data_IF_896405883497
#
_entry.id   IF_896405883497
#
_cell.length_a   1.000
_cell.length_b   1.000
_cell.length_c   1.000
_cell.angle_alpha   90.00
_cell.angle_beta   90.00
_cell.angle_gamma   90.00
#
_symmetry.space_group_name_H-M   'P 1'
#
loop_
_entity.id
_entity.type
_entity.pdbx_description
1 polymer ?
#
# COMPACT_ATOMS: atom_id res chain seq x y z
N UNK A 1 -19.93 -3.71 0.15
CA UNK A 1 -18.84 -2.38 -0.55
C UNK A 1 -19.43 -2.78 -2.18
N UNK A 2 -19.96 -2.51 -2.09
CA UNK A 2 -20.60 -3.06 -3.90
C UNK A 2 -20.59 -1.54 -5.09
N UNK A 3 -20.53 -0.53 -4.75
CA UNK A 3 -20.27 0.72 -5.37
C UNK A 3 -18.96 0.95 -5.52
N UNK A 4 -18.77 0.34 -6.85
CA UNK A 4 -17.36 0.62 -7.30
C UNK A 4 -16.28 2.03 -7.69
N UNK A 5 -17.50 2.99 -7.30
CA UNK A 5 -17.21 4.84 -7.26
C UNK A 5 -16.91 4.97 -5.58
N UNK A 6 -17.23 4.14 -4.67
CA UNK A 6 -17.29 3.93 -3.47
C UNK A 6 -16.06 3.91 -3.20
N UNK A 7 -15.90 2.24 -3.73
CA UNK A 7 -14.33 1.74 -3.87
C UNK A 7 -13.27 2.69 -4.31
N UNK A 8 -12.97 3.02 -5.19
CA UNK A 8 -12.11 4.03 -5.79
C UNK A 8 -12.15 5.43 -4.74
N UNK A 9 -13.39 5.77 -4.42
CA UNK A 9 -12.92 6.87 -3.22
C UNK A 9 -12.28 6.44 -1.98
N UNK A 10 -12.54 5.24 -1.67
CA UNK A 10 -11.70 4.49 -0.58
C UNK A 10 -10.31 4.36 -0.40
N UNK A 11 -10.07 3.78 -1.95
CA UNK A 11 -8.91 3.22 -2.18
C UNK A 11 -8.18 3.82 -2.63
N UNK A 12 -8.49 4.84 -3.85
CA UNK A 12 -7.93 5.01 -5.38
C UNK A 12 -7.61 3.94 -6.14
N UNK A 13 -7.97 2.89 -5.74
CA UNK A 13 -7.30 2.01 -6.75
C UNK A 13 -8.86 0.97 -7.49
N UNK A 14 -9.28 1.05 -8.60
CA UNK A 14 -10.24 -0.16 -9.11
C UNK A 14 -10.45 -1.59 -8.57
N UNK A 15 -11.28 -2.23 -8.29
CA UNK A 15 -11.17 -3.45 -7.80
C UNK A 15 -10.20 -4.53 -8.31
N UNK A 16 -9.98 -4.11 -9.48
CA UNK A 16 -9.28 -5.38 -10.16
C UNK A 16 -7.79 -5.24 -9.70
N UNK A 17 -7.30 -3.75 -9.68
CA UNK A 17 -6.17 -3.63 -9.47
C UNK A 17 -5.79 -3.44 -8.25
N UNK A 18 -6.38 -3.25 -6.89
CA UNK A 18 -6.50 -4.07 -5.63
C UNK A 18 -6.35 -5.14 -5.78
N UNK A 19 -6.99 -5.85 -6.08
CA UNK A 19 -6.42 -7.71 -5.91
C UNK A 19 -5.15 -7.93 -6.63
N UNK A 20 -5.07 -7.57 -8.04
CA UNK A 20 -3.68 -8.21 -8.48
C UNK A 20 -2.54 -7.32 -7.11
N UNK A 21 -2.90 -6.26 -6.81
CA UNK A 21 -1.83 -5.47 -5.92
C UNK A 21 -1.78 -6.80 -5.02
N UNK A 22 -3.18 -7.00 -4.20
CA UNK A 22 -3.27 -8.09 -2.99
C UNK A 22 -2.54 -9.22 -3.21
N UNK A 23 -2.55 -9.72 -4.61
CA UNK A 23 -1.85 -11.43 -4.84
C UNK A 23 -0.24 -10.84 -5.11
N UNK A 24 0.34 -9.54 -5.50
CA UNK A 24 1.65 -9.09 -5.64
C UNK A 24 2.45 -9.44 -3.73
N UNK A 25 1.30 -8.43 -2.86
CA UNK A 25 1.95 -8.30 -1.83
C UNK A 25 1.19 -9.14 -0.96
N UNK A 26 0.67 -10.14 -0.75
CA UNK A 26 -0.35 -10.79 -0.18
C UNK A 26 0.79 -11.12 0.87
N UNK A 27 1.44 -12.19 0.37
CA UNK A 27 2.82 -13.41 0.73
C UNK A 27 3.67 -12.57 1.59
N UNK A 28 4.03 -11.15 1.43
CA UNK A 28 4.97 -10.38 2.35
C UNK A 28 4.16 -9.65 3.75
N UNK A 29 2.81 -9.38 2.86
CA UNK A 29 1.77 -8.81 4.40
C UNK A 29 1.16 -9.56 5.33
N UNK A 30 0.84 -10.61 4.69
CA UNK A 30 0.22 -11.90 5.79
C UNK A 30 1.06 -12.23 6.69
N UNK A 31 0.53 -11.87 7.43
CA UNK A 31 1.06 -12.58 9.45
C UNK A 31 0.50 -13.73 9.25
N UNK A 32 1.20 -15.36 9.90
CA UNK A 32 0.57 -16.13 10.05
C UNK A 32 -0.40 -15.91 11.53
N UNK A 33 -1.59 -16.45 12.11
CA UNK A 33 -1.94 -16.61 12.64
C UNK A 33 -1.33 -17.62 14.01
N UNK A 34 -1.07 -17.20 15.16
CA UNK A 34 -1.01 -17.07 15.63
C UNK A 34 -2.06 -17.77 16.62
N UNK A 35 -1.27 -18.54 18.01
CA UNK A 35 -2.65 -19.11 18.78
C UNK A 35 -3.76 -18.17 19.74
N UNK A 36 -3.15 -17.08 19.75
CA UNK A 36 -3.54 -16.16 20.82
C UNK A 36 -4.43 -14.89 19.79
N UNK A 37 -4.45 -14.67 18.82
CA UNK A 37 -4.94 -13.53 18.18
C UNK A 37 -5.33 -13.90 17.05
N UNK A 38 -6.87 -13.52 16.41
CA UNK A 38 -7.19 -13.51 14.97
C UNK A 38 -6.35 -12.10 14.35
N UNK A 39 -5.41 -12.70 13.00
CA UNK A 39 -4.63 -11.47 12.83
C UNK A 39 -5.15 -10.72 11.50
N UNK A 40 -4.82 -9.70 11.46
CA UNK A 40 -5.28 -8.81 10.76
C UNK A 40 -5.31 -9.11 9.66
N UNK A 41 -6.03 -9.74 8.10
CA UNK A 41 -6.02 -10.36 7.12
C UNK A 41 -4.96 -9.63 6.25
N UNK A 42 -4.13 -9.95 5.23
CA UNK A 42 -3.48 -9.23 4.08
C UNK A 42 -4.27 -8.03 3.47
N UNK A 43 -5.21 -8.61 3.34
CA UNK A 43 -6.55 -7.67 2.40
C UNK A 43 -6.28 -6.51 3.71
N UNK A 44 -7.04 -6.70 4.36
CA UNK A 44 -7.08 -6.04 5.77
C UNK A 44 -6.30 -4.81 6.08
N UNK A 45 -4.96 -5.46 5.71
CA UNK A 45 -3.62 -4.63 5.90
C UNK A 45 -3.56 -3.62 4.72
N UNK A 46 -3.45 -4.48 3.29
CA UNK A 46 -3.72 -3.13 2.55
C UNK A 46 -4.26 -2.26 2.21
N UNK A 47 -6.18 -2.36 2.47
CA UNK A 47 -7.08 -1.36 2.40
C UNK A 47 -6.94 -0.49 3.59
N UNK A 48 -6.42 -0.54 4.74
CA UNK A 48 -5.91 0.34 5.51
C UNK A 48 -4.94 0.95 5.50
N UNK A 49 -3.57 0.93 4.88
CA UNK A 49 -2.67 1.40 4.04
C UNK A 49 -3.33 2.27 3.00
N UNK A 50 -3.84 1.55 2.30
CA UNK A 50 -4.40 2.38 1.18
C UNK A 50 -5.32 3.61 1.09
N UNK A 51 -6.33 3.38 2.43
CA UNK A 51 -6.98 4.30 2.93
C UNK A 51 -6.25 5.85 3.21
N UNK A 52 -5.17 4.93 4.52
CA UNK A 52 -4.65 6.24 4.95
C UNK A 52 -3.79 7.15 3.94
N UNK A 53 -3.41 6.41 2.84
CA UNK A 53 -2.44 7.17 1.50
C UNK A 53 -3.66 7.76 1.05
N UNK A 54 -4.35 7.43 0.62
CA UNK A 54 -5.50 8.04 -0.51
C UNK A 54 -6.26 9.33 0.51
N UNK A 55 -6.37 9.24 2.01
CA UNK A 55 -6.75 10.80 2.65
C UNK A 55 -5.80 11.56 3.58
N UNK A 56 -4.76 10.56 3.42
CA UNK A 56 -4.09 11.28 5.06
C UNK A 56 -4.72 11.63 5.99
N UNK A 57 -5.34 10.79 6.79
CA UNK A 57 -5.89 10.33 8.04
C UNK A 57 -5.35 10.27 9.05
N UNK A 58 -5.60 10.76 10.27
CA UNK A 58 -5.04 10.09 11.34
C UNK A 58 -5.04 8.51 11.68
N UNK A 59 -4.47 7.87 12.27
CA UNK A 59 -4.64 6.47 12.76
C UNK A 59 -6.08 6.10 13.64
N UNK A 60 -6.39 7.43 14.21
CA UNK A 60 -7.53 6.99 15.18
C UNK A 60 -8.90 7.16 13.80
N UNK A 61 -9.00 7.68 13.20
CA UNK A 61 -10.27 7.50 11.88
C UNK A 61 -10.37 6.53 11.54
N UNK A 62 -8.74 5.96 10.95
CA UNK A 62 -8.82 4.78 10.23
C UNK A 62 -9.14 3.88 11.08
N UNK A 63 -9.74 3.68 12.16
CA UNK A 63 -9.75 2.75 13.50
C UNK A 63 -11.27 2.67 13.42
N UNK A 64 -11.70 3.90 13.72
CA UNK A 64 -13.37 4.00 13.38
C UNK A 64 -13.84 3.85 12.18
N UNK A 65 -13.42 4.12 10.67
CA UNK A 65 -13.78 3.64 9.56
C UNK A 65 -13.88 2.51 9.29
N UNK A 66 -12.98 1.31 9.87
CA UNK A 66 -12.87 -0.07 9.59
C UNK A 66 -13.57 -0.49 10.55
N UNK A 67 -14.15 -0.06 11.59
CA UNK A 67 -14.99 -0.59 12.88
C UNK A 67 -13.72 -1.73 13.61
N UNK A 68 -12.62 -1.30 14.15
CA UNK A 68 -11.43 -1.89 14.66
C UNK A 68 -11.42 -1.49 15.96
N UNK A 69 -11.14 -2.18 16.70
CA UNK A 69 -10.86 -1.95 18.16
C UNK A 69 -9.99 -1.22 18.34
N UNK A 70 -10.16 0.20 19.30
CA UNK A 70 -8.65 1.28 19.44
C UNK A 70 -7.62 0.64 20.09
N UNK A 71 -7.52 -0.37 20.98
CA UNK A 71 -6.56 -0.84 21.06
C UNK A 71 -5.84 -1.27 20.05
N UNK A 72 -5.80 -1.58 18.71
CA UNK A 72 -5.13 -1.62 17.15
C UNK A 72 -4.36 -0.80 17.22
N UNK A 73 -5.00 0.61 17.44
CA UNK A 73 -4.03 1.63 16.61
C UNK A 73 -2.19 1.81 16.60
N UNK A 74 -1.72 1.10 18.30
CA UNK A 74 -0.52 0.88 18.23
C UNK A 74 0.15 -0.29 16.95
N UNK A 75 -0.66 -1.15 16.16
CA UNK A 75 -0.58 -2.07 15.61
C UNK A 75 -0.59 -1.36 13.81
N UNK A 76 -1.99 -0.84 13.84
CA UNK A 76 -1.61 0.09 12.44
C UNK A 76 -0.25 0.93 12.26
N UNK A 77 -0.42 1.64 13.23
CA UNK A 77 1.02 2.44 13.44
C UNK A 77 2.33 1.67 12.61
N UNK A 78 2.37 0.71 12.95
CA UNK A 78 3.19 0.13 12.52
C UNK A 78 3.03 -1.13 11.11
N UNK A 79 1.82 -1.59 10.55
CA UNK A 79 1.75 -1.65 9.69
C UNK A 79 1.72 -0.90 8.67
N UNK A 80 0.94 -0.15 9.09
CA UNK A 80 1.23 1.22 6.99
C UNK A 80 2.71 1.24 6.77
N UNK A 81 3.62 1.51 7.53
CA UNK A 81 4.85 1.65 6.92
C UNK A 81 5.72 0.16 6.53
N UNK A 82 5.51 -0.78 6.91
CA UNK A 82 5.70 -2.19 6.61
C UNK A 82 4.86 -2.24 5.16
N UNK A 83 4.00 -2.57 5.63
CA UNK A 83 3.24 -2.51 3.79
C UNK A 83 3.56 -1.31 2.96
N UNK A 84 3.68 -0.15 3.19
CA UNK A 84 4.28 0.87 2.01
C UNK A 84 5.70 0.43 1.53
N UNK A 85 6.57 -0.25 2.59
CA UNK A 85 8.01 -0.82 1.83
C UNK A 85 7.60 -1.82 0.86
N UNK A 86 7.04 -2.73 1.65
CA UNK A 86 6.44 -3.88 0.27
C UNK A 86 5.89 -3.18 -0.96
N UNK A 87 4.84 -2.73 -0.48
CA UNK A 87 4.43 -2.07 -1.98
C UNK A 87 5.44 -1.42 -2.91
N UNK A 88 6.30 -0.32 -2.09
CA UNK A 88 7.07 0.12 -3.15
C UNK A 88 8.03 -0.80 -3.59
N UNK A 89 8.66 -2.04 -2.81
CA UNK A 89 9.53 -2.68 -3.09
C UNK A 89 9.33 -3.63 -4.41
N UNK A 90 7.97 -4.09 -3.97
CA UNK A 90 7.01 -4.67 -5.08
C UNK A 90 7.11 -4.02 -6.86
N UNK A 91 6.64 -2.68 -6.47
CA UNK A 91 6.28 -2.38 -7.68
C UNK A 91 7.67 -1.98 -8.13
N UNK A 92 8.88 -1.38 -7.37
CA UNK A 92 10.29 -0.94 -7.85
C UNK A 92 10.68 -2.06 -9.10
N UNK A 93 10.09 -3.00 -8.75
CA UNK A 93 10.25 -4.32 -9.87
C UNK A 93 9.78 -4.26 -10.84
N UNK A 94 8.40 -3.75 -11.36
CA UNK A 94 7.82 -3.67 -12.39
C UNK A 94 7.53 -2.22 -13.33
N UNK A 95 8.20 -1.35 -12.44
CA UNK A 95 8.49 -0.09 -13.30
C UNK A 95 9.44 -0.09 -13.92
N UNK A 96 9.43 -0.12 -15.34
CA UNK A 96 10.60 0.15 -16.61
C UNK A 96 10.17 1.55 -16.84
N UNK A 97 11.12 2.04 -15.97
CA UNK A 97 11.53 3.16 -16.54
C UNK A 97 12.38 3.44 -17.62
N UNK A 98 11.38 4.08 -18.78
CA UNK A 98 12.07 4.04 -20.13
C UNK A 98 12.66 5.71 -20.07
N UNK A 99 13.34 5.94 -19.38
CA UNK A 99 13.92 7.43 -18.97
C UNK A 99 14.93 7.22 -20.80
N UNK A 100 14.33 8.22 -21.70
CA UNK A 100 15.05 8.90 -22.29
C UNK A 100 15.50 10.00 -22.09
N UNK A 101 16.94 9.41 -21.76
CA UNK A 101 18.24 10.44 -21.82
C UNK A 101 18.22 11.22 -22.53
N UNK A 102 17.37 12.43 -23.24
CA UNK A 102 17.90 13.16 -24.27
C UNK A 102 19.18 13.40 -24.52
N UNK A 103 20.12 12.94 -24.71
CA UNK A 103 21.78 13.63 -25.29
C UNK A 103 21.80 15.42 -25.61
N UNK A 104 22.25 16.04 -24.23
CA UNK A 104 22.22 17.52 -25.46
C UNK A 104 23.72 17.34 -24.03
N UNK A 105 24.99 17.67 -25.31
CA UNK A 105 26.62 18.72 -25.46
C UNK A 105 27.57 17.84 -24.97
N UNK A 106 27.92 17.00 -26.09
CA UNK A 106 30.01 16.55 -26.02
C UNK A 106 29.71 18.34 -25.92
N UNK A 107 31.08 18.70 -24.60
CA UNK A 107 32.35 19.64 -25.27
C UNK A 107 33.16 19.26 -24.59
N UNK A 108 33.92 18.74 -25.31
CA UNK A 108 35.07 18.54 -25.80
C UNK A 108 36.30 18.28 -24.84
N UNK A 109 36.94 17.93 -24.12
CA UNK A 109 37.92 17.87 -23.75
C UNK A 109 39.25 18.47 -25.05
N UNK A 110 40.15 19.22 -24.27
CA UNK A 110 41.30 19.93 -24.48
C UNK A 110 41.97 20.76 -24.08
N UNK A 111 43.17 20.33 -23.39
CA UNK A 111 44.65 21.27 -23.24
C UNK A 111 44.35 22.04 -21.77
#
# INVERSE_FOLDING_TARGET
>A
MEDAMGFWNFTRLTPTDFEELLLMVGGKISKEDTKFRETITASLRLAVTLRFLASVDSFMSLVYTFRILPVWIQAISKIVPEVCEVIISSLKQQIKVCIKRSGAGQVLSRL
#
